data_IF_606439542420
#
_entry.id   IF_606439542420
#
_cell.length_a   1.000
_cell.length_b   1.000
_cell.length_c   1.000
_cell.angle_alpha   90.00
_cell.angle_beta   90.00
_cell.angle_gamma   90.00
#
_symmetry.space_group_name_H-M   'P 1'
#
loop_
_entity.id
_entity.type
_entity.pdbx_description
1 polymer ?
#
# COMPACT_ATOMS: atom_id res chain seq x y z
N UNK A 1 1.99 5.22 18.76
CA UNK A 1 1.74 4.59 17.64
C UNK A 1 2.11 5.45 16.62
N UNK A 2 3.46 5.31 16.11
CA UNK A 2 4.05 5.97 14.62
C UNK A 2 2.90 5.00 13.68
N UNK A 3 3.29 5.43 12.45
CA UNK A 3 2.64 5.94 11.28
C UNK A 3 2.76 4.10 11.07
N UNK A 4 3.92 3.48 11.47
CA UNK A 4 5.01 2.18 10.70
C UNK A 4 3.86 0.85 11.60
N UNK A 5 4.08 1.48 13.28
CA UNK A 5 3.23 0.46 14.11
C UNK A 5 1.32 0.28 13.57
N UNK A 6 0.92 1.35 13.40
CA UNK A 6 -0.34 1.51 12.97
C UNK A 6 -0.41 0.61 11.40
N UNK A 7 0.40 0.95 10.20
CA UNK A 7 0.08 0.04 9.13
C UNK A 7 0.49 -1.43 9.23
N UNK A 8 1.37 -1.87 9.75
CA UNK A 8 1.71 -3.21 10.18
C UNK A 8 -0.05 -3.77 11.10
N UNK A 9 -0.29 -3.55 11.97
CA UNK A 9 -1.49 -3.53 12.66
C UNK A 9 -2.95 -3.70 11.47
N UNK A 10 -2.93 -2.16 10.86
CA UNK A 10 -4.65 -2.40 10.42
C UNK A 10 -4.05 -3.41 8.60
N UNK A 11 -2.81 -3.78 8.40
CA UNK A 11 -2.25 -4.53 7.29
C UNK A 11 -2.41 -6.36 7.35
N UNK A 12 -1.90 -6.84 8.77
CA UNK A 12 -2.30 -7.51 9.57
C UNK A 12 -3.87 -7.88 9.50
N UNK A 13 -4.46 -7.22 10.22
CA UNK A 13 -5.56 -7.40 10.19
C UNK A 13 -6.42 -7.08 8.97
N UNK A 14 -6.31 -6.72 7.66
CA UNK A 14 -6.82 -6.93 6.42
C UNK A 14 -6.12 -8.22 5.87
N UNK A 15 -5.06 -8.53 6.09
CA UNK A 15 -4.47 -9.93 5.30
C UNK A 15 -5.66 -11.48 6.37
N UNK A 16 -5.46 -11.08 7.39
CA UNK A 16 -6.60 -12.48 8.39
C UNK A 16 -7.36 -12.42 7.65
N UNK A 17 -8.61 -11.53 7.19
CA UNK A 17 -9.61 -10.88 6.71
C UNK A 17 -10.08 -11.57 5.40
N UNK A 18 -8.87 -10.85 4.37
CA UNK A 18 -8.91 -11.48 3.10
C UNK A 18 -8.42 -12.50 2.47
N UNK A 19 -7.71 -13.55 3.57
CA UNK A 19 -7.14 -14.37 3.57
C UNK A 19 -5.85 -14.33 2.45
N UNK A 20 -5.19 -13.29 2.79
CA UNK A 20 -3.47 -12.94 1.93
C UNK A 20 -2.47 -13.42 3.03
N UNK A 21 -1.38 -13.69 2.13
CA UNK A 21 -0.41 -14.42 3.13
C UNK A 21 0.13 -13.40 4.21
N UNK A 22 0.38 -14.19 5.57
CA UNK A 22 0.94 -13.61 6.35
C UNK A 22 2.40 -14.38 7.14
N UNK A 23 3.12 -13.56 7.18
CA UNK A 23 4.75 -13.86 7.65
C UNK A 23 4.71 -15.40 7.13
N UNK A 24 4.57 -15.54 5.16
CA UNK A 24 5.14 -16.69 4.30
C UNK A 24 5.94 -16.87 3.83
N UNK A 25 6.84 -18.10 3.77
CA UNK A 25 8.12 -18.56 3.26
C UNK A 25 8.15 -17.19 1.85
N UNK A 26 8.83 -16.04 1.84
CA UNK A 26 9.25 -15.74 0.18
C UNK A 26 9.45 -16.73 -0.39
N UNK A 27 8.63 -16.24 -1.72
CA UNK A 27 8.70 -16.88 -3.18
C UNK A 27 8.83 -15.91 -4.47
N UNK A 28 9.88 -16.26 -5.43
CA UNK A 28 9.28 -15.37 -6.75
C UNK A 28 8.05 -14.48 -7.02
N UNK A 29 6.81 -15.63 -6.99
CA UNK A 29 5.65 -15.12 -7.40
C UNK A 29 4.95 -14.21 -6.22
N UNK A 30 5.22 -14.32 -4.62
CA UNK A 30 4.71 -13.05 -3.84
C UNK A 30 5.75 -12.19 -3.83
N UNK A 31 7.05 -11.76 -4.53
CA UNK A 31 7.61 -11.23 -4.53
C UNK A 31 7.07 -9.99 -5.66
N UNK A 32 6.60 -10.83 -6.28
CA UNK A 32 6.51 -10.18 -7.82
C UNK A 32 4.68 -9.89 -7.78
N UNK A 33 3.93 -10.35 -6.88
CA UNK A 33 2.57 -9.75 -6.64
C UNK A 33 3.22 -8.24 -5.93
N UNK A 34 3.62 -8.07 -4.98
CA UNK A 34 4.00 -7.08 -3.64
C UNK A 34 4.60 -6.24 -4.25
N UNK A 35 6.02 -6.49 -5.58
CA UNK A 35 6.29 -5.40 -6.01
C UNK A 35 5.52 -4.81 -7.20
N UNK A 36 4.56 -5.29 -8.28
CA UNK A 36 3.51 -5.16 -8.90
C UNK A 36 2.40 -3.87 -8.17
N UNK A 37 1.44 -4.30 -6.98
CA UNK A 37 1.26 -3.24 -5.77
C UNK A 37 2.02 -2.34 -5.52
N UNK A 38 3.21 -2.30 -4.99
CA UNK A 38 3.83 -1.03 -4.68
C UNK A 38 4.38 -0.25 -5.78
N UNK A 39 4.16 -0.62 -6.74
CA UNK A 39 4.98 -0.14 -7.82
C UNK A 39 3.36 0.77 -8.91
N UNK A 40 2.33 -0.23 -8.24
CA UNK A 40 1.04 0.88 -9.14
C UNK A 40 0.95 1.76 -8.44
N UNK A 41 0.94 1.85 -7.04
CA UNK A 41 0.67 2.72 -6.22
C UNK A 41 1.67 4.01 -5.93
N UNK A 42 2.91 3.23 -6.48
CA UNK A 42 3.81 4.59 -6.84
C UNK A 42 3.64 5.53 -8.22
N UNK A 43 3.00 4.81 -9.04
CA UNK A 43 2.96 5.84 -10.26
C UNK A 43 1.71 6.44 -10.10
N UNK A 44 0.72 6.16 -9.63
CA UNK A 44 -0.58 6.76 -8.96
C UNK A 44 -0.17 7.86 -7.61
N UNK A 45 0.38 7.69 -7.13
CA UNK A 45 1.52 9.10 -5.88
C UNK A 45 1.48 9.92 -7.77
N UNK A 46 2.68 9.62 -8.48
CA UNK A 46 3.31 10.23 -9.18
C UNK A 46 2.40 10.84 -10.62
N UNK A 47 1.46 10.47 -10.61
CA UNK A 47 0.81 11.26 -11.59
C UNK A 47 -0.23 11.88 -10.69
N UNK A 48 -0.65 11.94 -10.13
CA UNK A 48 -1.34 12.69 -8.68
C UNK A 48 -0.60 13.92 -8.63
N UNK A 49 0.89 13.97 -8.12
CA UNK A 49 1.60 15.05 -8.33
C UNK A 49 1.59 16.08 -9.62
N UNK A 50 1.63 15.45 -10.62
CA UNK A 50 1.96 16.09 -12.16
C UNK A 50 0.96 16.57 -12.47
N UNK A 51 -0.59 15.73 -12.00
CA UNK A 51 -2.36 16.77 -12.44
C UNK A 51 -2.39 17.50 -11.32
N UNK A 52 -1.73 17.38 -10.18
CA UNK A 52 -1.82 18.83 -8.91
C UNK A 52 -3.29 17.89 -8.03
N UNK A 53 -3.22 16.93 -7.78
CA UNK A 53 -4.77 16.00 -7.64
C UNK A 53 -3.97 16.14 -6.23
N UNK A 54 -4.70 16.90 -5.33
CA UNK A 54 -4.85 16.94 -3.68
C UNK A 54 -5.23 15.88 -3.04
N UNK A 55 -6.02 15.76 -3.41
CA UNK A 55 -7.02 14.50 -2.61
C UNK A 55 -6.16 12.97 -3.27
N UNK A 56 -5.74 13.15 -4.61
CA UNK A 56 -5.22 11.80 -5.08
C UNK A 56 -3.91 11.35 -4.16
N UNK A 57 -3.03 13.06 -4.39
CA UNK A 57 -1.71 12.56 -3.64
C UNK A 57 -1.92 11.87 -2.10
N UNK A 58 -2.79 12.43 -1.32
CA UNK A 58 -3.20 11.59 0.02
C UNK A 58 -3.70 10.39 0.01
N UNK A 59 -4.26 9.79 -1.19
CA UNK A 59 -4.68 8.80 -1.24
C UNK A 59 -3.59 7.57 -1.41
N UNK A 60 -3.08 8.31 -2.78
CA UNK A 60 -1.72 7.13 -2.77
C UNK A 60 -0.31 7.19 -1.97
N UNK A 61 -0.23 8.18 -1.11
CA UNK A 61 0.66 8.03 -0.10
C UNK A 61 -0.07 7.04 1.00
N UNK A 62 -1.08 7.09 1.25
CA UNK A 62 -1.73 6.17 1.96
C UNK A 62 -1.84 4.61 1.58
N UNK A 63 -2.05 4.63 0.06
CA UNK A 63 -1.64 3.05 -0.08
C UNK A 63 -0.78 3.06 -1.03
N UNK A 64 0.25 3.63 -0.84
CA UNK A 64 1.62 3.07 -0.65
C UNK A 64 2.28 2.97 0.47
N UNK A 65 2.07 3.27 1.77
CA UNK A 65 2.09 2.89 2.95
C UNK A 65 1.23 1.39 2.84
N UNK A 66 -0.03 1.35 3.08
CA UNK A 66 -0.80 -0.01 2.87
C UNK A 66 0.12 -1.08 2.25
N UNK A 67 0.39 -0.97 0.64
CA UNK A 67 0.84 -1.88 0.08
C UNK A 67 2.24 -2.33 0.64
N UNK A 68 3.43 -1.04 1.47
CA UNK A 68 4.58 -1.35 1.91
C UNK A 68 4.75 -2.26 3.22
N UNK A 69 3.68 -1.68 3.69
CA UNK A 69 2.89 -2.38 5.03
C UNK A 69 2.99 -4.13 5.25
N UNK A 70 1.36 -4.25 3.92
CA UNK A 70 1.03 -5.66 3.55
C UNK A 70 2.40 -6.54 3.20
N UNK A 71 3.47 -6.18 2.22
CA UNK A 71 4.42 -6.79 1.80
C UNK A 71 5.01 -6.88 3.23
N UNK A 72 5.64 -6.32 4.28
CA UNK A 72 6.29 -7.04 5.70
C UNK A 72 5.47 -7.99 6.36
N UNK A 73 3.79 -7.22 6.68
CA UNK A 73 3.10 -8.77 6.84
C UNK A 73 3.10 -9.74 5.79
N UNK A 74 3.13 -10.01 4.50
CA UNK A 74 3.16 -10.89 3.71
C UNK A 74 4.16 -12.06 4.12
N UNK A 75 5.50 -11.36 4.81
CA UNK A 75 6.71 -12.23 4.60
C UNK A 75 7.45 -12.56 6.06
N UNK A 76 7.72 -13.99 5.76
CA UNK A 76 8.66 -13.93 7.23
C UNK A 76 10.07 -13.45 6.92
N UNK A 77 10.19 -12.92 7.85
CA UNK A 77 11.34 -12.13 7.73
C UNK A 77 12.34 -12.04 9.09
N UNK A 78 13.42 -11.70 9.63
CA UNK A 78 13.97 -11.84 10.53
C UNK A 78 13.76 -9.79 11.22
N UNK A 79 12.72 -9.72 11.13
CA UNK A 79 12.13 -8.07 11.13
C UNK A 79 13.07 -6.80 12.18
N UNK A 80 13.29 -7.90 13.32
CA UNK A 80 14.30 -6.78 14.47
C UNK A 80 16.05 -6.91 13.63
N UNK A 81 16.59 -7.68 12.98
CA UNK A 81 17.69 -7.20 12.14
C UNK A 81 17.42 -6.20 11.19
N UNK A 82 16.58 -6.34 9.96
CA UNK A 82 15.91 -5.18 9.58
C UNK A 82 15.89 -4.06 9.54
N UNK A 83 14.80 -4.34 10.83
CA UNK A 83 14.38 -2.50 11.40
C UNK A 83 15.88 -1.72 11.85
N UNK A 84 16.90 -1.93 12.38
CA UNK A 84 18.79 -1.03 12.13
C UNK A 84 18.69 -0.61 10.75
N UNK A 85 18.67 -1.34 9.99
CA UNK A 85 19.37 -1.15 8.14
C UNK A 85 17.55 -0.06 8.21
N UNK A 86 16.94 -0.27 8.32
CA UNK A 86 15.75 1.09 7.81
C UNK A 86 15.75 2.04 8.54
N UNK A 87 16.03 2.29 10.15
CA UNK A 87 16.34 3.19 10.83
C UNK A 87 17.60 3.80 9.89
N UNK A 88 18.48 3.22 9.75
CA UNK A 88 19.55 3.94 9.12
C UNK A 88 19.60 4.21 7.72
N UNK A 89 19.27 3.96 6.83
CA UNK A 89 18.66 3.96 5.64
C UNK A 89 17.53 5.68 5.63
N UNK A 90 16.69 5.64 6.47
CA UNK A 90 15.68 6.28 6.33
C UNK A 90 16.27 7.57 6.76
N UNK A 91 16.85 7.54 8.09
CA UNK A 91 17.61 8.50 8.42
C UNK A 91 19.07 9.43 7.75
N UNK A 92 19.47 8.92 6.54
CA UNK A 92 20.39 9.11 5.73
C UNK A 92 19.60 9.74 4.83
N UNK A 93 18.39 9.34 4.02
CA UNK A 93 17.72 9.91 3.16
C UNK A 93 17.04 11.21 4.01
N UNK A 94 16.80 11.40 4.73
CA UNK A 94 15.99 12.18 5.36
C UNK A 94 16.85 13.35 5.99
N UNK A 95 18.02 13.02 6.38
CA UNK A 95 18.95 14.27 6.14
C UNK A 95 19.56 14.88 4.90
N UNK A 96 19.24 14.37 3.96
CA UNK A 96 19.40 15.09 2.61
C UNK A 96 18.42 15.86 2.20
N UNK A 97 17.18 15.59 2.48
CA UNK A 97 15.81 16.05 2.39
C UNK A 97 15.72 17.47 3.31
N UNK A 98 16.43 17.93 3.56
CA UNK A 98 16.52 18.64 4.89
C UNK A 98 16.08 20.34 4.01
N UNK A 99 16.68 20.29 2.95
CA UNK A 99 16.73 21.69 2.08
C UNK A 99 15.78 21.45 0.47
N UNK A 100 14.63 20.66 0.92
CA UNK A 100 13.57 20.17 -0.16
C UNK A 100 12.96 21.30 -0.37
N UNK A 101 11.68 21.24 -1.17
CA UNK A 101 10.59 21.94 -1.12
C UNK A 101 9.79 20.62 -0.54
N UNK A 102 8.43 20.70 -0.58
CA UNK A 102 7.74 19.65 -0.21
C UNK A 102 7.43 18.90 -1.45
N UNK A 103 7.44 19.34 -3.23
CA UNK A 103 7.21 18.85 -3.89
C UNK A 103 7.90 17.93 -3.78
N UNK A 104 8.89 18.52 -4.07
CA UNK A 104 10.36 17.52 -4.00
C UNK A 104 10.44 16.28 -3.34
N UNK A 105 10.24 16.56 -1.91
CA UNK A 105 9.83 15.04 -1.16
C UNK A 105 8.90 14.02 -1.44
N UNK A 106 7.36 15.02 -2.13
CA UNK A 106 6.90 14.45 -2.66
C UNK A 106 7.36 13.05 -3.75
N UNK A 107 8.29 14.14 -4.88
CA UNK A 107 9.06 13.09 -5.68
C UNK A 107 9.82 12.18 -5.29
N UNK A 108 10.58 12.37 -4.00
CA UNK A 108 11.41 11.33 -3.34
C UNK A 108 10.81 10.02 -3.09
N UNK A 109 9.94 10.72 -2.33
CA UNK A 109 8.81 8.94 -2.25
C UNK A 109 8.55 8.19 -3.47
N UNK A 110 8.09 8.85 -4.65
CA UNK A 110 8.18 8.04 -6.05
C UNK A 110 9.19 7.19 -5.97
N UNK A 111 10.77 8.40 -6.11
CA UNK A 111 11.50 7.95 -6.22
C UNK A 111 12.37 6.62 -5.38
N UNK A 112 12.01 6.22 -4.12
CA UNK A 112 12.24 5.20 -3.35
C UNK A 112 11.68 3.99 -3.80
N UNK A 113 10.66 4.66 -3.75
CA UNK A 113 9.41 3.29 -4.33
C UNK A 113 9.75 2.39 -5.55
N UNK A 114 10.04 3.42 -6.81
CA UNK A 114 10.54 2.62 -8.29
C UNK A 114 11.81 2.04 -7.93
N UNK A 115 12.40 2.99 -7.46
CA UNK A 115 13.94 1.75 -7.32
C UNK A 115 14.11 1.02 -6.39
N UNK A 116 13.11 0.87 -5.19
CA UNK A 116 13.22 -0.16 -4.52
C UNK A 116 12.48 -1.40 -5.60
N UNK A 117 11.67 -1.44 -6.38
CA UNK A 117 10.95 -1.74 -7.49
C UNK A 117 12.00 -2.14 -8.21
N UNK A 118 12.82 -1.49 -9.15
CA UNK A 118 14.12 -1.78 -9.82
C UNK A 118 15.26 -2.73 -9.21
N UNK A 119 15.04 -2.38 -7.97
CA UNK A 119 16.50 -3.13 -7.38
C UNK A 119 16.04 -4.63 -6.99
N UNK A 120 14.54 -4.59 -6.85
CA UNK A 120 14.04 -5.93 -6.56
C UNK A 120 14.34 -7.22 -8.17
N UNK A 121 13.66 -6.20 -9.55
CA UNK A 121 13.46 -7.41 -10.52
C UNK A 121 15.04 -7.04 -11.32
N UNK A 122 15.86 -6.19 -10.76
CA UNK A 122 17.83 -6.66 -11.17
C UNK A 122 18.22 -7.96 -10.07
N UNK A 123 17.69 -8.42 -9.00
CA UNK A 123 17.57 -8.88 -7.89
C UNK A 123 17.06 -10.46 -8.26
N UNK A 124 16.17 -10.78 -9.03
CA UNK A 124 15.43 -11.76 -9.70
C UNK A 124 16.27 -12.71 -10.33
N UNK A 125 17.11 -11.86 -11.37
CA UNK A 125 17.53 -11.93 -12.70
C UNK A 125 18.74 -12.69 -12.18
N UNK A 126 19.48 -12.54 -10.96
CA UNK A 126 20.78 -12.90 -10.72
C UNK A 126 20.26 -13.55 -9.51
N UNK A 127 20.11 -13.68 -8.34
CA UNK A 127 19.87 -14.34 -7.13
C UNK A 127 19.72 -15.79 -7.47
N UNK A 128 19.90 -16.61 -6.30
CA UNK A 128 19.03 -18.17 -6.34
C UNK A 128 18.72 -17.73 -5.04
N UNK A 129 19.31 -16.88 -4.00
CA UNK A 129 18.86 -16.81 -2.60
C UNK A 129 17.19 -15.58 -2.58
N UNK A 130 16.28 -16.08 -2.44
CA UNK A 130 14.99 -15.60 -2.27
C UNK A 130 14.62 -14.87 -1.06
N UNK A 131 15.32 -15.50 -0.23
CA UNK A 131 15.13 -14.64 0.63
C UNK A 131 16.21 -13.63 1.21
N UNK A 132 17.31 -13.47 1.23
CA UNK A 132 17.77 -12.66 1.39
C UNK A 132 17.42 -11.27 -0.09
N UNK A 133 16.84 -12.01 -1.20
CA UNK A 133 16.39 -10.65 -2.01
C UNK A 133 14.82 -10.22 -1.35
N UNK A 134 13.49 -10.71 -0.46
CA UNK A 134 12.96 -10.69 0.42
C UNK A 134 13.33 -9.40 1.24
N UNK A 135 14.37 -9.82 1.81
CA UNK A 135 14.70 -8.71 3.02
C UNK A 135 15.32 -7.32 2.59
N UNK A 136 15.94 -7.44 1.29
CA UNK A 136 15.95 -6.05 0.83
C UNK A 136 14.81 -5.21 0.62
N UNK A 137 14.03 -6.10 -0.03
CA UNK A 137 12.52 -5.42 -0.66
C UNK A 137 11.94 -4.79 0.35
N UNK A 138 11.71 -5.44 1.89
CA UNK A 138 11.19 -5.41 3.12
C UNK A 138 11.78 -4.30 3.79
N UNK A 139 13.12 -3.81 3.77
CA UNK A 139 14.18 -2.74 4.03
C UNK A 139 13.55 -1.35 3.18
N UNK A 140 13.60 -1.73 1.55
CA UNK A 140 13.03 -0.67 1.35
C UNK A 140 11.55 0.22 1.17
N UNK A 141 10.43 -1.18 1.67
CA UNK A 141 9.22 -0.90 2.16
C UNK A 141 9.25 -0.17 3.69
N UNK A 142 9.81 -0.81 4.52
CA UNK A 142 10.33 0.02 5.62
C UNK A 142 10.79 1.29 5.70
N UNK A 143 12.04 1.74 4.75
CA UNK A 143 12.54 2.81 4.65
C UNK A 143 11.13 4.01 4.12
N UNK A 144 10.35 2.90 3.29
CA UNK A 144 9.35 4.24 2.19
C UNK A 144 8.05 4.42 3.30
N UNK A 145 7.88 3.70 4.70
CA UNK A 145 6.82 4.26 5.12
C UNK A 145 6.99 5.09 6.12
N UNK A 146 8.41 4.99 6.49
CA UNK A 146 9.09 6.06 7.66
C UNK A 146 9.51 7.52 6.67
N UNK A 147 10.02 7.30 5.51
CA UNK A 147 9.90 8.80 4.77
C UNK A 147 8.66 9.71 4.55
N UNK A 148 7.99 8.59 4.14
CA UNK A 148 5.99 8.88 3.99
C UNK A 148 5.53 9.72 5.52
N UNK A 149 5.96 9.11 6.17
CA UNK A 149 5.23 9.63 7.76
C UNK A 149 6.39 11.08 8.03
N UNK A 150 7.39 11.22 8.01
CA UNK A 150 8.11 12.39 8.17
C UNK A 150 7.41 13.53 6.76
N UNK A 151 6.99 12.88 5.24
CA UNK A 151 6.62 13.53 4.59
C UNK A 151 5.35 13.91 4.62
N UNK A 152 4.55 13.40 5.23
CA UNK A 152 3.39 13.57 6.07
C UNK A 152 2.95 14.86 7.16
N UNK A 153 4.14 14.53 8.02
CA UNK A 153 4.23 14.87 8.87
C UNK A 153 4.10 16.80 8.49
N UNK A 154 5.43 16.92 6.97
CA UNK A 154 5.85 17.78 6.88
C UNK A 154 5.08 18.75 6.16
N UNK A 155 4.70 17.90 5.77
CA UNK A 155 2.48 17.99 4.78
C UNK A 155 1.55 18.71 6.06
N UNK A 156 1.62 18.77 6.86
CA UNK A 156 0.80 19.23 7.88
C UNK A 156 -0.63 18.11 7.58
N UNK A 157 -0.48 17.07 7.10
CA UNK A 157 -1.34 15.82 6.96
C UNK A 157 -1.49 14.58 8.00
N UNK A 158 -2.72 14.60 8.68
CA UNK A 158 -2.81 13.81 9.64
C UNK A 158 -2.68 12.07 9.42
N UNK A 159 -1.40 11.83 9.33
CA UNK A 159 -1.37 10.59 8.57
C UNK A 159 -2.20 9.14 9.51
N UNK A 160 -2.87 9.54 10.88
CA UNK A 160 -3.12 9.13 11.62
C UNK A 160 -4.57 8.15 11.03
N UNK A 161 -4.79 9.60 10.99
CA UNK A 161 -6.56 9.68 10.54
C UNK A 161 -6.82 9.19 8.92
N UNK A 162 -5.51 9.47 8.36
CA UNK A 162 -5.92 8.85 6.96
C UNK A 162 -5.58 7.42 6.53
N UNK A 163 -4.72 6.68 7.63
CA UNK A 163 -4.74 5.33 7.57
C UNK A 163 -6.30 4.81 8.12
N UNK A 164 -6.55 5.49 8.97
CA UNK A 164 -8.05 4.94 9.65
C UNK A 164 -9.02 4.57 8.84
N UNK A 165 -9.68 6.08 7.62
CA UNK A 165 -9.97 6.17 6.91
C UNK A 165 -9.88 5.00 5.62
N UNK A 166 -8.98 5.09 5.35
CA UNK A 166 -7.90 4.15 4.24
C UNK A 166 -8.41 2.92 4.53
N UNK A 167 -7.99 2.57 6.02
CA UNK A 167 -8.70 1.13 6.49
C UNK A 167 -9.36 0.79 6.29
N UNK A 168 -10.78 1.32 7.01
CA UNK A 168 -12.11 1.62 6.63
C UNK A 168 -12.88 1.06 5.53
N UNK A 169 -12.28 1.51 4.28
CA UNK A 169 -12.80 1.68 2.57
C UNK A 169 -11.87 0.42 2.53
N UNK A 170 -11.01 0.22 2.95
CA UNK A 170 -10.27 -1.38 2.07
C UNK A 170 -11.51 -2.62 2.69
N UNK A 171 -12.04 -2.64 3.96
CA UNK A 171 -12.55 -3.27 4.72
C UNK A 171 -13.98 -3.73 4.64
N UNK A 172 -14.58 -2.29 3.94
CA UNK A 172 -15.86 -2.14 3.33
C UNK A 172 -15.91 -3.09 1.67
N UNK A 173 -14.55 -3.54 1.26
CA UNK A 173 -14.44 -4.10 -0.18
C UNK A 173 -15.64 -5.43 0.05
N UNK A 174 -15.46 -5.86 1.36
CA UNK A 174 -15.98 -7.07 1.14
C UNK A 174 -17.64 -7.51 0.77
N UNK A 175 -17.95 -8.58 0.53
CA UNK A 175 -19.16 -8.84 -0.09
C UNK A 175 -20.33 -9.40 0.88
N UNK A 176 -21.43 -9.65 0.96
CA UNK A 176 -22.22 -9.99 1.49
C UNK A 176 -22.49 -11.38 1.89
N UNK A 177 -22.65 -12.22 3.15
CA UNK A 177 -23.04 -13.96 3.20
C UNK A 177 -24.07 -14.32 2.32
N UNK A 178 -24.69 -13.66 1.85
CA UNK A 178 -25.40 -14.23 1.00
C UNK A 178 -25.78 -14.16 -0.33
N UNK A 179 -26.08 -15.47 -0.97
CA UNK A 179 -25.35 -15.59 -2.48
C UNK A 179 -26.54 -15.05 -3.24
N UNK A 180 -27.58 -14.77 -3.03
CA UNK A 180 -28.65 -13.88 -4.31
C UNK A 180 -28.21 -12.81 -4.55
N UNK A 181 -28.00 -12.29 -3.43
CA UNK A 181 -27.55 -10.47 -3.35
C UNK A 181 -26.48 -10.47 -3.71
N UNK A 182 -25.04 -11.20 -3.64
CA UNK A 182 -23.74 -11.41 -4.29
C UNK A 182 -24.05 -11.44 -5.50
N UNK A 183 -24.81 -12.38 -6.12
CA UNK A 183 -25.11 -12.51 -7.31
C UNK A 183 -25.77 -11.10 -8.03
N UNK A 184 -27.01 -10.45 -7.75
CA UNK A 184 -27.72 -9.15 -7.52
C UNK A 184 -26.40 -8.35 -8.02
N UNK A 185 -25.83 -8.15 -6.98
CA UNK A 185 -24.64 -6.96 -6.99
C UNK A 185 -23.46 -7.48 -8.31
N UNK A 186 -22.95 -8.62 -8.63
CA UNK A 186 -22.06 -8.55 -9.71
C UNK A 186 -22.53 -8.69 -10.55
N UNK A 187 -24.08 -9.00 -11.14
CA UNK A 187 -24.93 -8.59 -11.95
C UNK A 187 -24.65 -7.06 -12.53
N UNK A 188 -24.82 -6.47 -11.89
CA UNK A 188 -24.77 -4.71 -11.84
C UNK A 188 -23.94 -3.92 -13.14
N UNK A 189 -22.75 -4.81 -12.96
CA UNK A 189 -22.10 -4.11 -13.74
C UNK A 189 -21.40 -5.73 -14.42
N UNK A 190 -21.35 -5.84 -15.26
CA UNK A 190 -20.78 -7.29 -16.30
C UNK A 190 -19.95 -7.03 -17.21
N UNK A 191 -19.52 -6.07 -16.89
CA UNK A 191 -18.25 -5.67 -17.59
C UNK A 191 -17.14 -5.59 -16.44
N UNK A 192 -17.40 -5.52 -15.24
CA UNK A 192 -16.16 -5.21 -14.18
C UNK A 192 -16.23 -6.38 -13.51
N UNK A 193 -17.53 -7.29 -13.70
CA UNK A 193 -17.73 -8.39 -12.69
C UNK A 193 -17.94 -9.73 -13.15
N UNK A 194 -17.67 -9.77 -14.96
CA UNK A 194 -18.04 -11.01 -15.58
C UNK A 194 -17.17 -12.18 -15.02
N UNK A 195 -15.88 -11.98 -14.83
CA UNK A 195 -15.22 -13.11 -13.83
C UNK A 195 -14.89 -13.20 -12.48
N UNK A 196 -15.60 -12.46 -11.44
CA UNK A 196 -15.81 -12.37 -10.45
C UNK A 196 -16.13 -14.11 -9.94
N UNK A 197 -14.99 -14.41 -8.74
CA UNK A 197 -15.42 -15.71 -7.77
C UNK A 197 -15.19 -15.04 -6.61
N UNK A 198 -15.63 -15.88 -5.25
CA UNK A 198 -16.02 -15.60 -4.25
C UNK A 198 -15.02 -16.57 -2.97
N UNK A 199 -14.66 -15.70 -2.05
CA UNK A 199 -13.80 -17.18 -1.29
C UNK A 199 -14.57 -16.81 0.41
N UNK A 200 -14.99 -17.31 1.37
CA UNK A 200 -15.41 -16.86 2.30
C UNK A 200 -14.31 -16.09 3.38
N UNK A 201 -14.12 -15.05 3.93
CA UNK A 201 -13.33 -14.61 4.80
C UNK A 201 -13.07 -15.69 5.93
N UNK A 202 -11.46 -15.53 6.38
CA UNK A 202 -11.57 -16.48 7.41
C UNK A 202 -11.88 -16.66 9.29
N UNK A 203 -12.38 -15.04 9.55
CA UNK A 203 -13.09 -14.73 11.04
C UNK A 203 -14.59 -13.75 10.66
N UNK A 204 -14.90 -13.81 9.31
CA UNK A 204 -16.41 -13.03 9.39
C UNK A 204 -17.43 -14.30 8.42
N UNK A 205 -17.97 -13.97 8.54
CA UNK A 205 -19.38 -14.10 7.73
C UNK A 205 -18.98 -13.62 6.29
N UNK A 206 -18.86 -12.65 5.85
CA UNK A 206 -18.68 -12.00 4.60
C UNK A 206 -17.27 -12.67 3.64
N UNK A 207 -17.75 -12.38 2.15
CA UNK A 207 -16.67 -13.28 1.38
C UNK A 207 -16.15 -12.08 1.07
N UNK A 208 -14.53 -12.43 0.49
CA UNK A 208 -13.52 -11.89 -0.72
C UNK A 208 -14.37 -12.02 -2.15
N UNK A 209 -14.17 -11.26 -2.54
CA UNK A 209 -14.62 -10.93 -4.28
C UNK A 209 -13.79 -10.67 -5.01
N UNK A 210 -13.17 -11.35 -5.86
CA UNK A 210 -11.83 -11.64 -6.72
C UNK A 210 -11.88 -11.79 -7.86
N UNK A 211 -11.09 -11.19 -8.67
CA UNK A 211 -10.79 -11.76 -10.41
C UNK A 211 -10.52 -13.17 -10.53
N UNK A 212 -10.92 -13.54 -11.15
CA UNK A 212 -10.69 -15.00 -11.64
C UNK A 212 -9.01 -15.08 -12.50
N UNK A 213 -9.17 -13.80 -13.14
CA UNK A 213 -8.21 -13.77 -14.65
C UNK A 213 -6.64 -13.81 -13.62
N UNK A 214 -6.75 -12.75 -11.93
CA UNK A 214 -5.93 -12.35 -12.23
C UNK A 214 -5.69 -12.37 -10.50
N UNK A 215 -6.27 -12.76 -10.15
CA UNK A 215 -6.72 -12.81 -8.25
C UNK A 215 -6.87 -11.42 -7.72
N UNK A 216 -7.11 -10.54 -8.54
CA UNK A 216 -7.00 -9.52 -8.08
C UNK A 216 -8.53 -8.94 -7.43
N UNK A 217 -8.65 -8.19 -6.07
CA UNK A 217 -9.72 -7.76 -5.01
C UNK A 217 -10.71 -7.41 -5.79
N UNK A 218 -11.87 -7.65 -5.74
CA UNK A 218 -12.77 -6.68 -6.72
C UNK A 218 -13.63 -6.07 -5.15
N UNK A 219 -13.81 -5.20 -5.47
CA UNK A 219 -14.39 -4.33 -4.46
C UNK A 219 -16.28 -4.30 -4.71
N UNK A 220 -16.60 -4.59 -3.82
CA UNK A 220 -18.59 -4.96 -3.76
C UNK A 220 -19.04 -3.37 -4.12
N UNK A 221 -19.63 -3.27 -4.96
CA UNK A 221 -20.29 -2.20 -5.61
C UNK A 221 -20.72 -1.49 -4.77
N UNK A 222 -21.19 -1.64 -3.71
CA UNK A 222 -21.70 -0.85 -2.42
C UNK A 222 -20.98 -0.74 -1.09
N UNK A 223 -18.88 -0.56 -1.31
CA UNK A 223 -18.43 -0.24 -1.04
C UNK A 223 -18.41 1.36 -0.70
N UNK A 224 -17.67 1.25 0.63
CA UNK A 224 -17.48 3.10 0.97
C UNK A 224 -15.99 3.49 0.29
N UNK A 225 -16.12 4.33 -0.33
CA UNK A 225 -15.39 5.40 -1.15
C UNK A 225 -14.58 6.29 0.11
N UNK A 226 -13.18 6.14 0.25
CA UNK A 226 -12.60 7.02 1.19
C UNK A 226 -13.06 8.65 0.56
N UNK A 227 -12.67 8.87 2.19
CA UNK A 227 -12.74 10.77 2.00
C UNK A 227 -12.33 11.44 2.71
N UNK A 228 -11.17 11.78 1.66
CA UNK A 228 -9.56 12.40 1.62
C UNK A 228 -9.87 14.01 1.81
N UNK A 229 -10.50 14.46 1.24
CA UNK A 229 -10.68 16.01 1.35
C UNK A 229 -10.37 17.09 2.28
N UNK A 230 -10.98 16.13 3.56
CA UNK A 230 -11.06 16.98 4.86
C UNK A 230 -9.10 16.99 5.00
N UNK A 231 -8.28 16.48 5.11
CA UNK A 231 -6.80 16.29 5.08
C UNK A 231 -6.04 17.34 4.39
N UNK A 232 -6.69 17.73 2.84
CA UNK A 232 -6.14 18.76 2.57
C UNK A 232 -5.40 19.95 3.02
N UNK A 233 -3.98 19.71 3.46
CA UNK A 233 -3.42 21.01 3.88
C UNK A 233 -3.24 22.22 2.98
N UNK A 234 -3.11 23.31 3.55
CA UNK A 234 -2.17 24.93 2.71
C UNK A 234 -1.16 24.00 1.71
N UNK A 235 -0.23 23.37 2.77
CA UNK A 235 1.21 23.17 2.30
C UNK A 235 0.99 22.28 1.27
N UNK A 236 0.34 21.67 1.01
CA UNK A 236 0.22 20.08 -0.02
C UNK A 236 -0.59 21.63 -1.33
N UNK A 237 -1.10 22.22 -0.98
CA UNK A 237 -2.10 22.85 -1.74
C UNK A 237 -0.59 23.98 -2.42
N UNK A 238 -0.06 24.56 -2.22
CA UNK A 238 0.76 25.50 -2.32
C UNK A 238 2.10 24.93 -3.03
N UNK A 239 2.43 23.71 -2.42
CA UNK A 239 3.77 23.07 -3.36
C UNK A 239 3.27 22.51 -4.37
N UNK A 240 1.67 21.85 -4.70
CA UNK A 240 1.41 21.45 -6.11
C UNK A 240 0.72 22.55 -6.82
N UNK A 241 0.43 23.67 -6.78
CA UNK A 241 0.47 24.82 -6.94
C UNK A 241 1.46 25.70 -8.00
N UNK A 242 2.61 24.84 -7.80
CA UNK A 242 4.10 25.77 -8.05
C UNK A 242 4.53 24.86 -9.01
#
# INVERSE_FOLDING_TARGET
>A
MSLYEQALEITHEFHDVFGDPIAAAPTLGLLQTRHNLVLEEAKELKEAIESGDEEGVIDALGDLVYVAAGSITAMKSSWLSLESHVDANAGYILAKSVRNTFRTDLEMVVAIALSSCETLMNGVKVTSDVQNLADRFLIGCGVLIKVIEAVMTCGKIDHKSVMEDIHASNMSKLWPADAEMRLELAGSDTERYGDIAFRPCLNRDEYVGYRLSDNKILKCPTYNEVKLGGYVSGVLREALSA
#
